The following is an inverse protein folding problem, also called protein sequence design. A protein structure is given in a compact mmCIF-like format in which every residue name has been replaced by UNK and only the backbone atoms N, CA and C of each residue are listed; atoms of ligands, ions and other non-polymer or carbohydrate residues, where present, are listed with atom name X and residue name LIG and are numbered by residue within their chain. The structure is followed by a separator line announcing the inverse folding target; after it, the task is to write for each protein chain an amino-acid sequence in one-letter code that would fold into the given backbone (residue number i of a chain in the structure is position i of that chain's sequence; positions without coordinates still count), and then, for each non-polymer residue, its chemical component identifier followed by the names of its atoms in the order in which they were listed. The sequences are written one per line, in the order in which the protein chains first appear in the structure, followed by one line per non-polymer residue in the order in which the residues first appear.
data_IF_710489067087
#
_entry.id   IF_710489067087
#
_cell.length_a   1.000
_cell.length_b   1.000
_cell.length_c   1.000
_cell.angle_alpha   90.00
_cell.angle_beta   90.00
_cell.angle_gamma   90.00
#
_symmetry.space_group_name_H-M   'P 1'
#
loop_
_entity.id
_entity.type
_entity.pdbx_description
1 polymer ?
#
# COMPACT_ATOMS: atom_id res chain seq x y z
N UNK A 1 -8.61 3.98 -6.88
CA UNK A 1 -8.49 2.61 -6.13
C UNK A 1 -8.54 1.23 -7.07
N UNK A 2 -7.21 0.51 -7.04
CA UNK A 2 -7.46 -0.32 -8.43
C UNK A 2 -7.42 -1.51 -7.38
N UNK A 3 -8.34 -2.60 -7.31
CA UNK A 3 -8.34 -3.48 -6.70
C UNK A 3 -7.75 -4.47 -7.38
N UNK A 4 -6.98 -5.63 -6.60
CA UNK A 4 -6.57 -6.62 -7.72
C UNK A 4 -6.80 -7.53 -6.60
N UNK A 5 -7.75 -8.99 -7.30
CA UNK A 5 -8.14 -9.69 -6.93
C UNK A 5 -7.29 -10.98 -7.57
N UNK A 6 -6.92 -11.94 -6.77
CA UNK A 6 -6.05 -12.85 -6.71
C UNK A 6 -6.50 -14.07 -6.16
N UNK A 7 -6.21 -15.37 -6.44
CA UNK A 7 -6.15 -16.48 -5.72
C UNK A 7 -4.29 -16.56 -5.31
N UNK A 8 -4.15 -16.92 -4.42
CA UNK A 8 -2.75 -17.16 -4.35
C UNK A 8 -2.25 -18.91 -4.09
N UNK A 9 -1.53 -19.62 -4.48
CA UNK A 9 -0.56 -20.75 -4.15
C UNK A 9 0.11 -20.90 -3.15
N UNK A 10 0.12 -22.04 -2.33
CA UNK A 10 0.61 -22.18 -1.17
C UNK A 10 2.66 -21.98 -1.80
N UNK A 11 3.16 -21.34 -0.52
CA UNK A 11 4.60 -20.13 -0.74
C UNK A 11 4.51 -18.93 -2.01
N UNK A 12 3.69 -18.59 -2.78
CA UNK A 12 3.05 -17.30 -3.83
C UNK A 12 3.41 -16.35 -2.86
N UNK A 13 4.29 -15.34 -3.35
CA UNK A 13 4.49 -13.91 -2.60
C UNK A 13 3.81 -13.10 -3.73
N UNK A 14 3.05 -11.81 -2.93
CA UNK A 14 2.29 -10.93 -3.28
C UNK A 14 3.48 -9.61 -3.76
N UNK A 15 3.90 -9.47 -5.00
CA UNK A 15 4.60 -8.09 -4.78
C UNK A 15 4.04 -6.87 -5.64
N UNK A 16 3.98 -5.64 -4.57
CA UNK A 16 3.50 -4.27 -5.22
C UNK A 16 4.34 -3.71 -5.40
N UNK A 17 4.55 -2.69 -6.51
CA UNK A 17 5.44 -1.51 -6.43
C UNK A 17 4.56 -0.21 -7.52
N UNK A 18 4.34 0.73 -6.57
CA UNK A 18 3.67 2.48 -7.40
C UNK A 18 4.67 3.03 -7.23
N UNK A 19 4.86 3.89 -8.27
CA UNK A 19 5.71 5.08 -8.02
C UNK A 19 4.90 6.51 -7.97
N UNK A 20 5.24 7.44 -7.21
CA UNK A 20 4.51 8.93 -7.01
C UNK A 20 5.47 9.62 -8.21
N UNK A 21 4.61 10.80 -8.54
CA UNK A 21 5.23 11.51 -9.62
C UNK A 21 5.84 12.88 -8.82
N UNK A 22 5.09 12.91 -7.53
CA UNK A 22 4.90 14.16 -6.72
C UNK A 22 3.63 14.89 -7.12
N UNK A 23 2.71 14.26 -8.00
CA UNK A 23 1.60 15.13 -7.89
C UNK A 23 0.61 15.15 -7.42
N UNK A 24 -0.89 15.58 -6.86
CA UNK A 24 -2.16 15.55 -6.68
C UNK A 24 -2.72 15.10 -7.26
N UNK A 25 -4.39 14.98 -6.68
CA UNK A 25 -5.46 14.10 -7.51
C UNK A 25 -5.97 14.94 -8.78
N UNK A 26 -5.47 16.33 -8.56
CA UNK A 26 -5.67 17.16 -9.68
C UNK A 26 -4.89 17.14 -10.61
N UNK A 27 -3.52 16.59 -10.55
CA UNK A 27 -2.55 16.25 -11.14
C UNK A 27 -1.44 17.55 -11.31
N UNK A 28 -1.41 18.56 -10.27
CA UNK A 28 -0.61 19.65 -9.48
C UNK A 28 0.67 18.94 -8.76
N UNK A 29 1.64 19.36 -8.96
CA UNK A 29 2.84 19.31 -8.24
C UNK A 29 2.38 19.67 -6.97
N UNK A 30 2.98 19.00 -5.69
CA UNK A 30 2.90 18.88 -4.46
C UNK A 30 3.80 20.03 -3.90
N UNK A 31 3.08 20.64 -3.11
CA UNK A 31 4.34 21.41 -2.10
C UNK A 31 5.36 20.87 -1.63
N UNK A 32 6.39 21.51 -1.41
CA UNK A 32 7.38 21.35 -0.98
C UNK A 32 7.63 20.74 0.98
N UNK A 33 7.83 19.59 1.31
CA UNK A 33 7.65 19.09 2.71
C UNK A 33 8.14 18.10 3.03
N UNK A 34 7.61 17.66 3.48
CA UNK A 34 7.59 15.91 4.78
C UNK A 34 6.31 15.09 4.48
N UNK A 35 6.54 14.26 3.60
CA UNK A 35 5.05 13.87 3.50
C UNK A 35 5.24 11.90 4.11
N UNK A 36 4.29 11.23 4.35
CA UNK A 36 4.18 10.12 5.16
C UNK A 36 3.41 9.53 3.69
N UNK A 37 3.82 8.40 2.93
CA UNK A 37 3.52 7.20 2.03
C UNK A 37 3.17 6.33 2.73
N UNK A 38 1.86 5.74 2.87
CA UNK A 38 1.30 4.40 3.04
C UNK A 38 0.66 3.28 2.44
N UNK A 39 1.00 2.62 2.54
CA UNK A 39 0.84 1.50 1.49
C UNK A 39 -0.30 0.29 2.51
N UNK A 40 -1.49 0.01 2.31
CA UNK A 40 -2.48 -0.79 3.28
C UNK A 40 -2.94 -1.82 2.46
N UNK A 41 -2.71 -3.11 2.52
CA UNK A 41 -2.49 -4.29 1.69
C UNK A 41 -4.48 -4.39 2.84
N UNK A 42 -5.22 -5.00 1.80
CA UNK A 42 -6.68 -5.57 2.52
C UNK A 42 -6.48 -6.86 1.80
N UNK A 43 -6.44 -7.75 3.00
CA UNK A 43 -6.96 -9.59 2.79
C UNK A 43 -7.84 -9.82 2.84
N UNK A 44 -8.63 -10.54 2.29
CA UNK A 44 -10.03 -11.61 2.76
C UNK A 44 -9.25 -12.77 3.38
N UNK A 45 -9.03 -13.16 4.37
CA UNK A 45 -9.03 -14.71 4.77
C UNK A 45 -10.07 -15.35 4.98
N UNK A 46 -10.54 -16.31 4.32
CA UNK A 46 -11.35 -17.57 5.26
C UNK A 46 -10.22 -18.36 6.15
N UNK A 47 -10.44 -17.95 7.53
CA UNK A 47 -9.80 -18.79 8.38
C UNK A 47 -10.51 -18.73 9.25
N UNK A 48 -11.18 -19.73 10.62
CA UNK A 48 -11.26 -19.38 12.05
C UNK A 48 -10.25 -19.10 13.21
N UNK A 49 -8.65 -19.02 12.04
CA UNK A 49 -8.12 -19.11 12.82
C UNK A 49 -6.80 -18.26 13.08
N UNK A 50 -6.71 -17.19 11.68
CA UNK A 50 -5.87 -16.49 11.57
C UNK A 50 -6.54 -14.88 12.15
N UNK A 51 -5.70 -14.00 12.67
CA UNK A 51 -5.85 -12.97 13.27
C UNK A 51 -4.21 -12.04 12.72
N UNK A 52 -4.63 -11.45 11.45
CA UNK A 52 -3.66 -10.17 10.90
C UNK A 52 -4.25 -9.18 11.22
N UNK A 53 -3.25 -8.25 12.11
CA UNK A 53 -3.70 -7.24 12.09
C UNK A 53 -3.63 -5.78 10.81
N UNK A 54 -4.10 -5.00 11.04
CA UNK A 54 -3.95 -3.68 9.90
C UNK A 54 -2.71 -3.61 10.14
N UNK A 55 -1.47 -3.78 11.41
CA UNK A 55 -0.47 -3.19 11.22
C UNK A 55 0.53 -4.43 10.86
N UNK A 56 0.25 -5.08 10.39
CA UNK A 56 0.70 -5.88 9.81
C UNK A 56 0.97 -6.28 8.36
N UNK A 57 -0.20 -5.60 7.89
CA UNK A 57 -0.64 -5.30 6.63
C UNK A 57 -0.08 -4.00 6.17
N UNK A 58 0.09 -3.19 7.01
CA UNK A 58 0.58 -1.44 6.32
C UNK A 58 2.32 -1.22 6.44
N UNK A 59 2.98 -0.69 5.33
CA UNK A 59 4.16 -0.07 5.42
C UNK A 59 4.00 1.24 5.19
N UNK A 60 4.84 1.81 5.77
CA UNK A 60 4.93 3.19 5.90
C UNK A 60 6.20 3.77 5.83
N UNK A 61 6.43 4.84 5.05
CA UNK A 61 7.53 5.72 4.48
C UNK A 61 7.27 6.97 4.70
N UNK A 62 8.53 7.53 4.99
CA UNK A 62 8.72 9.51 5.06
C UNK A 62 9.64 9.46 4.06
N UNK A 63 9.00 10.26 2.95
CA UNK A 63 9.91 11.13 1.92
C UNK A 63 9.66 12.89 2.20
N UNK A 64 10.98 13.11 2.07
CA UNK A 64 11.35 14.50 1.69
C UNK A 64 11.13 15.09 0.24
N UNK A 65 9.99 16.11 0.04
CA UNK A 65 9.82 16.93 -1.39
C UNK A 65 10.36 17.95 -1.28
N UNK A 66 11.78 18.50 -2.16
CA UNK A 66 12.28 19.14 -2.01
C UNK A 66 12.25 20.39 -2.98
#
# INVERSE_FOLDING_TARGET
MKLIQREFKNEEVLSYKETWDFKDIKGRHVSKGRYTIKVVMLISIDSENSSLSTEDLTAATVVEVL
#
